data_IF_406481600081
#
_entry.id   IF_406481600081
#
_cell.length_a   1.000
_cell.length_b   1.000
_cell.length_c   1.000
_cell.angle_alpha   90.00
_cell.angle_beta   90.00
_cell.angle_gamma   90.00
#
_symmetry.space_group_name_H-M   'P 1'
#
loop_
_entity.id
_entity.type
_entity.pdbx_description
1 polymer ?
#
# COMPACT_ATOMS: atom_id res chain seq x y z
N UNK A 1 12.46 17.29 -40.29
CA UNK A 1 11.67 16.20 -39.48
C UNK A 1 12.58 15.09 -38.46
N UNK A 2 13.61 16.25 -37.80
CA UNK A 2 14.36 15.20 -36.93
C UNK A 2 14.60 15.57 -35.55
N UNK A 3 13.36 16.60 -35.03
CA UNK A 3 13.60 16.62 -34.11
C UNK A 3 12.32 16.75 -33.10
N UNK A 4 11.73 15.64 -33.33
CA UNK A 4 9.56 15.86 -32.77
C UNK A 4 10.50 14.32 -31.67
N UNK A 5 11.30 13.76 -31.53
CA UNK A 5 11.85 12.66 -30.55
C UNK A 5 12.90 12.95 -29.32
N UNK A 6 13.35 14.42 -29.53
CA UNK A 6 13.98 14.65 -28.27
C UNK A 6 13.20 15.72 -26.95
N UNK A 7 11.55 15.89 -27.13
CA UNK A 7 10.63 16.34 -26.60
C UNK A 7 10.18 15.82 -25.44
N UNK A 8 10.31 14.38 -25.45
CA UNK A 8 9.75 13.63 -24.54
C UNK A 8 10.19 13.30 -23.36
N UNK A 9 11.45 14.00 -22.57
CA UNK A 9 12.52 13.96 -21.50
C UNK A 9 12.50 14.60 -20.60
N UNK A 10 11.00 15.26 -20.37
CA UNK A 10 10.82 16.46 -19.72
C UNK A 10 9.50 16.23 -18.30
N UNK A 11 8.95 15.12 -19.06
CA UNK A 11 7.96 14.37 -18.23
C UNK A 11 7.94 12.62 -17.36
N UNK A 12 7.45 13.09 -15.87
CA UNK A 12 7.05 11.49 -15.61
C UNK A 12 6.87 10.33 -16.38
N UNK A 13 7.17 9.43 -16.48
CA UNK A 13 6.77 8.93 -17.45
C UNK A 13 5.46 7.57 -16.36
N UNK A 14 4.74 6.93 -17.52
CA UNK A 14 3.32 6.40 -16.70
C UNK A 14 3.89 4.89 -15.43
N UNK A 15 5.39 4.75 -15.76
CA UNK A 15 6.25 3.56 -14.60
C UNK A 15 7.07 4.10 -13.43
N UNK A 16 7.31 5.51 -13.83
CA UNK A 16 7.99 6.72 -12.89
C UNK A 16 6.60 6.72 -12.09
N UNK A 17 5.50 7.12 -12.43
CA UNK A 17 4.54 7.35 -11.39
C UNK A 17 3.80 6.24 -10.68
N UNK A 18 4.12 4.92 -11.87
CA UNK A 18 3.30 3.71 -10.53
C UNK A 18 4.28 3.34 -9.91
N UNK A 19 5.76 3.03 -9.92
CA UNK A 19 7.15 3.33 -8.71
C UNK A 19 6.83 4.32 -7.44
N UNK A 20 6.35 5.45 -8.11
CA UNK A 20 6.29 6.72 -6.54
C UNK A 20 5.45 6.03 -5.95
N UNK A 21 3.99 5.82 -7.06
CA UNK A 21 2.47 5.63 -6.17
C UNK A 21 2.95 4.64 -5.37
N UNK A 22 3.77 3.44 -5.15
CA UNK A 22 4.13 2.27 -4.84
C UNK A 22 4.91 2.53 -3.11
N UNK A 23 6.00 3.12 -3.55
CA UNK A 23 6.56 4.17 -2.83
C UNK A 23 5.70 4.74 -1.78
N UNK A 24 4.62 5.30 -2.23
CA UNK A 24 3.88 6.07 -1.02
C UNK A 24 3.19 5.36 -0.75
N UNK A 25 2.81 4.41 -1.38
CA UNK A 25 1.78 3.44 -0.28
C UNK A 25 2.81 2.23 0.64
N UNK A 26 4.23 2.09 0.37
CA UNK A 26 4.76 1.79 1.48
C UNK A 26 4.89 2.38 2.71
N UNK A 27 4.66 3.81 2.05
CA UNK A 27 5.60 4.75 3.15
C UNK A 27 4.10 5.22 3.96
N UNK A 28 2.81 4.64 3.86
CA UNK A 28 1.77 5.05 4.06
C UNK A 28 1.49 3.72 5.27
N UNK A 29 1.84 2.73 4.86
CA UNK A 29 1.63 1.09 5.26
C UNK A 29 2.47 1.58 7.13
N UNK A 30 3.90 2.19 6.81
CA UNK A 30 4.67 2.09 8.35
C UNK A 30 3.35 2.66 8.80
N UNK A 31 2.81 4.15 8.16
CA UNK A 31 2.66 5.22 9.61
C UNK A 31 1.46 4.43 10.16
N UNK A 32 0.68 3.61 9.59
CA UNK A 32 -0.78 2.95 9.56
C UNK A 32 -0.11 1.93 10.77
N UNK A 33 0.83 1.37 10.50
CA UNK A 33 1.39 0.37 11.21
C UNK A 33 1.83 1.06 12.80
N UNK A 34 2.28 2.13 12.79
CA UNK A 34 2.60 2.86 13.71
C UNK A 34 1.16 3.15 14.59
N UNK A 35 0.63 3.96 14.17
CA UNK A 35 -1.01 4.18 14.80
C UNK A 35 -1.47 3.10 15.32
N UNK A 36 -1.53 1.72 14.46
CA UNK A 36 -2.38 0.10 15.20
C UNK A 36 -1.34 -0.37 16.56
N UNK A 37 -0.24 0.00 16.69
CA UNK A 37 0.48 -0.16 17.83
C UNK A 37 0.06 1.03 18.73
N UNK A 38 -0.19 2.23 18.22
CA UNK A 38 -0.48 3.08 19.58
C UNK A 38 -1.71 2.91 20.06
N UNK A 39 -2.57 2.69 19.30
CA UNK A 39 -4.34 2.08 19.20
C UNK A 39 -3.94 0.74 20.35
N UNK A 40 -2.92 0.05 20.19
CA UNK A 40 -3.30 -1.05 20.91
C UNK A 40 -2.35 -0.82 22.37
N UNK A 41 -1.29 0.12 22.25
CA UNK A 41 -0.95 0.65 23.88
C UNK A 41 -2.04 1.27 24.67
N UNK A 42 -2.86 2.17 23.85
CA UNK A 42 -4.36 2.75 24.36
C UNK A 42 -5.56 1.63 25.14
N UNK A 43 -5.25 0.54 24.15
CA UNK A 43 -6.36 -0.54 24.61
C UNK A 43 -5.93 -1.42 26.17
N UNK A 44 -4.17 -1.72 26.10
CA UNK A 44 -3.71 -2.16 27.32
C UNK A 44 -3.57 -0.97 28.31
N UNK A 45 -3.80 -0.03 28.02
CA UNK A 45 -3.47 0.86 29.61
C UNK A 45 -4.95 1.09 29.77
N UNK A 46 -6.31 1.48 29.15
CA UNK A 46 -7.65 0.90 29.24
C UNK A 46 -8.21 -0.36 30.02
N UNK A 47 -7.58 -1.26 29.39
CA UNK A 47 -7.62 -2.77 30.51
C UNK A 47 -6.79 -2.36 32.15
N UNK A 48 -6.41 -1.90 32.42
CA UNK A 48 -5.42 -1.62 33.40
C UNK A 48 -6.20 -0.83 34.36
N UNK A 49 -6.91 -0.11 33.51
CA UNK A 49 -7.32 1.53 34.50
C UNK A 49 -8.73 0.89 35.27
N UNK A 50 -9.24 -0.29 35.44
CA UNK A 50 -10.56 -1.02 36.11
C UNK A 50 -11.87 -0.26 36.32
N UNK A 51 -12.08 0.74 35.37
CA UNK A 51 -13.38 1.38 34.94
C UNK A 51 -14.34 0.90 34.50
N UNK A 52 -15.39 0.18 34.60
CA UNK A 52 -16.72 -0.90 33.94
C UNK A 52 -17.20 -0.53 33.04
N UNK A 53 -18.10 0.55 32.70
CA UNK A 53 -18.44 1.06 31.96
C UNK A 53 -18.38 1.95 30.93
N UNK A 54 -17.17 2.69 30.92
CA UNK A 54 -16.93 3.82 30.16
C UNK A 54 -15.70 2.76 28.93
N UNK A 55 -15.23 1.80 29.55
CA UNK A 55 -14.51 1.06 29.33
C UNK A 55 -14.32 -0.06 28.13
N UNK A 56 -15.80 -0.64 28.33
CA UNK A 56 -15.94 -1.37 26.97
C UNK A 56 -16.39 -1.20 26.05
N UNK A 57 -17.35 0.27 25.47
CA UNK A 57 -17.42 0.76 24.47
C UNK A 57 -16.13 1.28 23.61
N UNK A 58 -15.35 2.01 24.29
CA UNK A 58 -13.76 2.89 24.19
C UNK A 58 -13.32 1.34 23.70
N UNK A 59 -12.93 0.24 24.75
CA UNK A 59 -12.55 -1.09 23.97
C UNK A 59 -12.94 -1.73 22.63
N UNK A 60 -13.95 -1.45 22.50
CA UNK A 60 -14.71 -2.45 21.15
C UNK A 60 -14.49 -0.99 20.26
N UNK A 61 -14.32 0.55 20.05
CA UNK A 61 -13.94 1.21 19.24
C UNK A 61 -12.49 1.09 18.48
N UNK A 62 -11.65 1.50 19.88
CA UNK A 62 -10.61 0.84 19.34
C UNK A 62 -10.10 -0.29 18.82
N UNK A 63 -10.73 -1.26 19.17
CA UNK A 63 -10.78 -2.63 18.35
C UNK A 63 -11.26 -2.74 16.73
N UNK A 64 -12.09 -2.13 16.79
CA UNK A 64 -12.57 -1.14 15.73
C UNK A 64 -11.58 -0.71 14.71
N UNK A 65 -11.47 0.11 15.60
CA UNK A 65 -10.25 0.79 14.55
C UNK A 65 -8.82 0.06 14.15
N UNK A 66 -8.42 -0.75 14.84
CA UNK A 66 -7.35 -1.56 14.84
C UNK A 66 -7.65 -2.49 13.86
N UNK A 67 -8.78 -2.98 13.43
CA UNK A 67 -9.71 -4.20 12.32
C UNK A 67 -9.17 -3.31 11.17
N UNK A 68 -9.81 -1.46 10.87
CA UNK A 68 -9.75 -1.38 9.84
C UNK A 68 -8.57 -0.96 9.40
N UNK A 69 -7.55 -0.51 9.99
CA UNK A 69 -6.22 -0.15 9.79
C UNK A 69 -5.78 -1.63 9.33
N UNK A 70 -5.67 -2.78 9.89
CA UNK A 70 -5.33 -4.09 9.12
C UNK A 70 -6.13 -4.35 7.77
N UNK A 71 -7.12 -4.87 7.71
CA UNK A 71 -8.11 -4.20 6.72
C UNK A 71 -7.57 -3.51 5.57
N UNK A 72 -7.55 -2.50 5.82
CA UNK A 72 -6.75 -1.36 4.76
C UNK A 72 -5.38 -1.77 4.50
N UNK A 73 -4.33 -1.93 5.48
CA UNK A 73 -2.81 -2.70 5.06
C UNK A 73 -3.26 -3.64 4.25
N UNK A 74 -3.43 -4.86 4.38
CA UNK A 74 -3.97 -6.10 3.67
C UNK A 74 -4.11 -5.84 2.79
N UNK A 75 -5.11 -4.59 2.31
CA UNK A 75 -5.36 -4.81 0.45
C UNK A 75 -4.29 -3.64 -0.14
N UNK A 76 -3.74 -2.67 0.91
CA UNK A 76 -2.39 -2.03 -0.02
C UNK A 76 -1.20 -3.17 -0.24
N UNK A 77 -1.16 -3.95 0.83
CA UNK A 77 -0.01 -4.80 0.17
C UNK A 77 -0.39 -5.74 -0.73
N UNK A 78 -1.55 -6.11 -0.56
CA UNK A 78 -1.79 -7.02 -2.28
C UNK A 78 -1.70 -5.53 -3.67
N UNK A 79 -2.19 -5.20 -3.18
CA UNK A 79 -2.05 -3.63 -4.76
C UNK A 79 -0.67 -3.34 -5.03
N UNK A 80 0.04 -2.99 -3.85
CA UNK A 80 2.14 -3.25 -4.41
C UNK A 80 2.12 -4.35 -5.19
N UNK A 81 2.17 -5.66 -4.23
CA UNK A 81 2.16 -7.08 -5.23
C UNK A 81 1.96 -7.08 -6.66
N UNK A 82 0.56 -6.69 -7.09
CA UNK A 82 0.06 -6.65 -8.23
C UNK A 82 0.69 -5.71 -9.30
N UNK A 83 1.13 -4.42 -8.33
CA UNK A 83 2.13 -3.00 -9.02
C UNK A 83 3.43 -3.53 -9.46
N UNK A 84 3.91 -4.38 -8.82
CA UNK A 84 5.43 -4.99 -8.98
C UNK A 84 5.29 -5.92 -10.28
N UNK A 85 4.39 -6.80 -10.15
CA UNK A 85 4.11 -7.51 -11.35
C UNK A 85 4.17 -7.00 -12.30
N UNK A 86 3.02 -5.90 -12.33
CA UNK A 86 3.18 -4.91 -13.85
C UNK A 86 3.92 -4.48 -14.28
N UNK A 87 5.00 -3.47 -12.89
CA UNK A 87 6.16 -3.17 -13.49
C UNK A 87 7.63 -3.96 -13.87
N UNK A 88 7.33 -5.32 -13.40
CA UNK A 88 8.42 -6.08 -14.27
C UNK A 88 7.77 -6.77 -15.40
N UNK A 89 6.71 -6.77 -15.83
CA UNK A 89 5.80 -6.96 -17.12
C UNK A 89 6.58 -5.93 -18.00
N UNK A 90 6.14 -4.71 -17.58
CA UNK A 90 6.66 -3.77 -18.48
C UNK A 90 8.36 -3.32 -18.96
N UNK A 91 8.97 -3.99 -17.83
CA UNK A 91 10.70 -4.51 -18.22
C UNK A 91 11.06 -5.44 -18.95
N UNK A 92 10.23 -6.27 -18.67
CA UNK A 92 10.36 -7.32 -19.94
C UNK A 92 9.88 -7.32 -21.61
N UNK A 93 8.91 -6.27 -21.66
CA UNK A 93 8.50 -6.23 -22.84
C UNK A 93 9.19 -5.08 -23.17
N UNK A 94 9.81 -4.46 -22.53
CA UNK A 94 10.81 -3.80 -23.30
C UNK A 94 12.78 -4.18 -23.72
N UNK A 95 12.72 -5.40 -22.86
CA UNK A 95 13.67 -6.09 -22.78
C UNK A 95 13.68 -6.62 -24.26
N UNK A 96 12.41 -6.58 -25.17
CA UNK A 96 11.93 -7.97 -26.03
C UNK A 96 11.50 -9.04 -26.08
N UNK A 97 11.21 -9.00 -24.68
CA UNK A 97 10.06 -10.50 -24.81
C UNK A 97 8.94 -10.21 -25.33
N UNK A 98 7.64 -11.48 -25.64
CA UNK A 98 6.87 -11.32 -25.81
C UNK A 98 5.82 -11.05 -25.04
N UNK A 99 5.37 -9.94 -24.89
CA UNK A 99 3.83 -10.41 -23.60
C UNK A 99 2.88 -10.86 -23.43
N UNK A 100 3.12 -11.12 -22.15
CA UNK A 100 2.20 -12.11 -20.74
C UNK A 100 0.92 -11.91 -21.40
N UNK A 101 0.20 -13.07 -21.44
CA UNK A 101 -1.32 -12.76 -20.54
C UNK A 101 -1.83 -12.60 -19.35
N UNK A 102 -2.87 -12.23 -18.88
CA UNK A 102 -3.27 -11.67 -17.42
C UNK A 102 -2.82 -12.35 -16.59
N UNK A 103 -3.35 -13.85 -16.89
CA UNK A 103 -3.34 -15.31 -16.60
C UNK A 103 -1.97 -15.66 -15.68
N UNK A 104 -1.25 -15.28 -16.80
CA UNK A 104 0.24 -15.65 -17.03
C UNK A 104 1.26 -14.88 -15.89
N UNK A 105 0.48 -13.78 -15.33
CA UNK A 105 1.17 -11.99 -14.78
C UNK A 105 0.88 -12.77 -13.52
N UNK A 106 -0.91 -12.81 -13.21
CA UNK A 106 -1.21 -13.56 -12.12
C UNK A 106 -0.76 -15.08 -11.07
N UNK A 107 -0.74 -15.54 -11.77
CA UNK A 107 -0.24 -16.66 -11.28
C UNK A 107 1.16 -16.79 -10.15
#
# INVERSE_FOLDING_TARGET
MKDMNKLEQEGSTSEMALIASMDASKAIIQVRQGAIHQLQKQLVSLRQSRKPTTNSFAISALLFACRNERQWIDFAINQIEQDEKLIEEIYRIRAGSPVRTLEEIIQ
#
